data_IF_626039951688
#
_entry.id   IF_626039951688
#
_cell.length_a   1.000
_cell.length_b   1.000
_cell.length_c   1.000
_cell.angle_alpha   90.00
_cell.angle_beta   90.00
_cell.angle_gamma   90.00
#
_symmetry.space_group_name_H-M   'P 1'
#
loop_
_entity.id
_entity.type
_entity.pdbx_description
1 polymer ?
#
# COMPACT_ATOMS: atom_id res chain seq x y z
N UNK A 1 10.80 -4.83 -5.71
CA UNK A 1 9.27 -5.05 -5.29
C UNK A 1 9.03 -6.11 -4.76
N UNK A 2 8.50 -6.58 -3.77
CA UNK A 2 7.81 -7.89 -2.99
C UNK A 2 8.10 -9.21 -4.09
N UNK A 3 8.64 -10.07 -3.72
CA UNK A 3 8.99 -11.17 -4.36
C UNK A 3 7.66 -12.00 -3.68
N UNK A 4 6.62 -12.30 -4.46
CA UNK A 4 5.51 -12.70 -4.15
C UNK A 4 5.63 -14.33 -4.82
N UNK A 5 6.90 -15.02 -5.46
CA UNK A 5 6.89 -16.32 -6.22
C UNK A 5 8.10 -17.16 -4.98
N UNK A 6 8.72 -16.47 -4.62
CA UNK A 6 9.61 -17.61 -3.82
C UNK A 6 9.82 -16.79 -2.01
N UNK A 7 8.78 -15.63 -1.66
CA UNK A 7 8.79 -15.43 -0.63
C UNK A 7 10.22 -14.62 0.17
N UNK A 8 11.10 -14.00 -0.92
CA UNK A 8 12.34 -13.78 -0.13
C UNK A 8 12.48 -12.52 -0.01
N UNK A 9 11.16 -11.89 0.29
CA UNK A 9 10.82 -10.45 0.43
C UNK A 9 11.01 -9.45 -0.08
N UNK A 10 11.67 -8.20 -0.20
CA UNK A 10 11.32 -7.07 -1.24
C UNK A 10 12.75 -7.38 -2.23
N UNK A 11 12.75 -7.62 -3.01
CA UNK A 11 13.57 -8.15 -4.61
C UNK A 11 14.50 -6.36 -4.89
N UNK A 12 15.90 -6.74 -4.91
CA UNK A 12 16.53 -5.27 -5.80
C UNK A 12 15.36 -4.44 -6.47
N UNK A 13 15.85 -3.28 -6.75
CA UNK A 13 15.78 -2.47 -7.94
C UNK A 13 16.57 -2.94 -9.20
N UNK A 14 16.02 -3.15 -10.09
CA UNK A 14 16.84 -3.50 -11.75
C UNK A 14 17.20 -2.71 -11.60
N UNK A 15 17.87 -1.40 -11.28
CA UNK A 15 18.41 0.18 -11.91
C UNK A 15 17.96 0.73 -10.72
N UNK A 16 19.63 1.53 -10.12
CA UNK A 16 19.93 2.38 -9.62
C UNK A 16 18.73 3.84 -9.69
N UNK A 17 18.60 4.48 -10.83
CA UNK A 17 17.68 5.45 -11.09
C UNK A 17 16.37 4.81 -10.75
N UNK A 18 15.56 3.72 -10.45
CA UNK A 18 14.53 3.13 -9.76
C UNK A 18 14.41 3.61 -7.86
N UNK A 19 15.59 3.62 -7.64
CA UNK A 19 16.08 4.38 -6.14
C UNK A 19 15.77 6.08 -5.54
N UNK A 20 14.51 6.75 -5.39
CA UNK A 20 14.42 8.15 -5.01
C UNK A 20 13.66 8.20 -3.89
N UNK A 21 14.26 9.40 -3.56
CA UNK A 21 13.39 10.09 -2.33
C UNK A 21 12.55 10.64 -2.58
N UNK A 22 11.18 11.07 -2.06
CA UNK A 22 9.88 11.87 -2.32
C UNK A 22 9.58 12.54 -1.45
N UNK A 23 9.32 13.56 -1.64
CA UNK A 23 8.60 14.50 -0.27
C UNK A 23 6.83 14.17 -0.11
N UNK A 24 7.17 14.13 1.02
CA UNK A 24 5.67 13.61 1.38
C UNK A 24 4.80 14.99 2.64
N UNK A 25 3.71 15.00 2.26
CA UNK A 25 3.19 16.26 3.25
C UNK A 25 3.17 15.57 4.51
N UNK A 26 2.86 16.64 5.93
CA UNK A 26 2.48 15.85 6.99
C UNK A 26 1.36 15.66 6.94
N UNK A 27 0.81 15.71 6.67
CA UNK A 27 -0.70 15.07 6.74
C UNK A 27 -0.85 14.18 5.97
N UNK A 28 0.21 13.44 4.84
CA UNK A 28 0.72 12.09 4.79
C UNK A 28 1.21 11.36 5.42
N UNK A 29 1.96 11.92 6.21
CA UNK A 29 3.00 11.39 7.34
C UNK A 29 2.15 10.92 8.43
N UNK A 30 1.26 11.76 9.28
CA UNK A 30 0.36 12.23 9.78
C UNK A 30 -0.30 10.60 9.65
N UNK A 31 -0.97 10.65 8.70
CA UNK A 31 -2.16 9.16 8.08
C UNK A 31 -1.48 7.78 8.23
N UNK A 32 -0.02 7.68 7.70
CA UNK A 32 1.06 6.76 7.37
C UNK A 32 1.26 6.47 8.84
N UNK A 33 1.27 7.20 9.92
CA UNK A 33 1.40 6.74 11.22
C UNK A 33 0.49 6.22 11.91
N UNK A 34 -0.59 6.99 11.68
CA UNK A 34 -2.02 6.60 12.38
C UNK A 34 -2.28 5.10 11.71
N UNK A 35 -2.34 5.21 10.54
CA UNK A 35 -2.25 3.22 9.62
C UNK A 35 -1.57 2.62 10.31
N UNK A 36 -0.46 2.88 10.69
CA UNK A 36 0.59 1.80 11.22
C UNK A 36 0.34 1.60 12.76
N UNK A 37 0.15 2.70 13.43
CA UNK A 37 -0.81 2.38 14.97
C UNK A 37 -2.04 1.41 14.48
N UNK A 38 -2.80 1.69 13.79
CA UNK A 38 -4.21 0.95 13.91
C UNK A 38 -3.80 -0.58 13.79
N UNK A 39 -2.99 -0.57 12.56
CA UNK A 39 -3.09 -2.18 11.91
C UNK A 39 -2.38 -2.89 13.25
N UNK A 40 -1.27 -2.11 14.37
CA UNK A 40 -0.30 -2.39 15.33
C UNK A 40 -1.18 -3.39 16.44
N UNK A 41 -2.29 -2.53 16.82
CA UNK A 41 -3.48 -3.03 17.47
C UNK A 41 -4.22 -4.14 17.43
N UNK A 42 -4.59 -4.17 15.92
CA UNK A 42 -5.23 -4.88 15.63
C UNK A 42 -4.58 -6.56 15.94
N UNK A 43 -2.88 -6.52 15.18
CA UNK A 43 -1.67 -7.64 15.47
C UNK A 43 -1.61 -8.06 16.48
N UNK A 44 -1.32 -6.70 17.92
CA UNK A 44 -1.02 -7.28 19.24
C UNK A 44 -2.05 -7.91 19.26
N UNK A 45 -3.65 -7.68 19.86
CA UNK A 45 -4.74 -8.46 20.07
C UNK A 45 -4.79 -10.05 19.13
N UNK A 46 -4.19 -10.28 18.04
CA UNK A 46 -4.47 -11.80 17.36
C UNK A 46 -2.82 -12.05 17.85
N UNK A 47 -1.73 -11.59 18.86
CA UNK A 47 -0.61 -12.36 19.20
C UNK A 47 0.79 -12.34 18.27
N UNK A 48 0.00 -11.02 17.02
CA UNK A 48 0.98 -11.25 15.70
C UNK A 48 1.57 -9.76 15.95
N UNK A 49 3.29 -9.84 15.76
CA UNK A 49 4.27 -8.68 15.21
C UNK A 49 4.61 -8.83 14.08
N UNK A 50 4.81 -7.85 13.75
CA UNK A 50 5.50 -7.65 12.18
C UNK A 50 7.23 -7.29 12.21
N UNK A 51 7.64 -8.66 12.71
CA UNK A 51 9.16 -8.17 12.25
C UNK A 51 9.92 -7.41 11.28
N UNK A 52 8.84 -7.00 10.24
CA UNK A 52 9.31 -6.50 8.47
C UNK A 52 9.05 -4.80 9.00
N UNK A 53 8.16 -4.47 9.77
CA UNK A 53 7.60 -3.17 10.51
C UNK A 53 6.65 -2.82 8.68
N UNK A 54 6.05 -3.36 8.26
CA UNK A 54 5.52 -3.05 7.02
C UNK A 54 4.56 -2.00 7.04
N UNK A 55 4.36 -0.78 6.17
CA UNK A 55 3.10 -0.25 6.68
C UNK A 55 1.56 -0.54 5.53
N UNK A 56 1.77 -1.27 5.07
CA UNK A 56 0.56 -1.89 3.93
C UNK A 56 0.06 -3.50 4.26
N UNK A 57 -0.84 -4.03 5.49
CA UNK A 57 -0.51 -5.35 5.15
C UNK A 57 -2.00 -5.35 5.54
N UNK A 58 -2.65 -6.75 5.37
CA UNK A 58 -3.98 -7.27 5.61
C UNK A 58 -3.57 -7.82 6.54
N UNK A 59 -5.45 -7.85 7.06
CA UNK A 59 -5.56 -8.30 8.41
C UNK A 59 -4.93 -9.66 9.05
N UNK A 60 -4.87 -10.24 7.68
CA UNK A 60 -4.74 -11.84 7.75
C UNK A 60 -3.00 -11.99 7.54
N UNK A 61 -1.95 -10.48 8.23
CA UNK A 61 -0.49 -10.46 7.84
C UNK A 61 -0.33 -10.69 7.03
N UNK A 62 -0.56 -10.45 5.51
CA UNK A 62 0.17 -10.68 4.21
C UNK A 62 0.14 -9.15 3.61
N UNK A 63 1.19 -9.46 2.54
CA UNK A 63 1.90 -8.85 1.95
C UNK A 63 0.14 -8.28 0.76
N UNK A 64 -0.07 -6.88 0.51
CA UNK A 64 -0.89 -6.82 -0.29
C UNK A 64 -0.85 -6.63 -1.69
N UNK A 65 -1.44 -7.30 -2.79
CA UNK A 65 -1.18 -7.43 -3.76
C UNK A 65 -1.75 -6.53 -4.63
N UNK A 66 -1.18 -5.82 -6.14
CA UNK A 66 -1.93 -4.87 -6.95
C UNK A 66 -2.86 -5.32 -7.28
N UNK A 67 -3.39 -6.73 -7.47
CA UNK A 67 -5.05 -7.02 -8.16
C UNK A 67 -5.27 -6.87 -6.52
N UNK A 68 -5.51 -6.85 -5.77
CA UNK A 68 -6.34 -7.32 -4.12
C UNK A 68 -6.66 -5.06 -4.33
N UNK A 69 -5.96 -4.51 -3.99
CA UNK A 69 -5.76 -3.49 -4.03
C UNK A 69 -6.98 -2.84 -4.99
N UNK A 70 -6.18 -3.39 -6.19
CA UNK A 70 -7.63 -2.59 -7.84
C UNK A 70 -8.97 -3.09 -7.31
N UNK A 71 -8.84 -4.36 -6.92
CA UNK A 71 -10.45 -5.12 -6.71
C UNK A 71 -10.97 -4.07 -5.39
N UNK A 72 -10.11 -3.83 -4.03
CA UNK A 72 -10.70 -3.05 -2.78
C UNK A 72 -11.13 -1.29 -3.76
N UNK A 73 -10.57 -0.46 -4.65
CA UNK A 73 -10.67 0.73 -5.15
C UNK A 73 -11.54 0.91 -6.06
N UNK A 74 -11.77 -0.40 -7.22
CA UNK A 74 -12.87 -0.50 -7.80
C UNK A 74 -14.68 -0.83 -6.98
N UNK A 75 -14.39 -1.60 -5.74
CA UNK A 75 -15.49 -1.44 -4.97
C UNK A 75 -16.18 -0.02 -3.92
N UNK A 76 -14.75 0.92 -3.94
CA UNK A 76 -15.22 1.91 -3.34
C UNK A 76 -15.82 2.60 -4.49
N UNK A 77 -14.84 2.96 -5.81
CA UNK A 77 -15.94 3.64 -6.89
C UNK A 77 -16.78 3.31 -7.21
N UNK A 78 -17.19 1.90 -7.27
CA UNK A 78 -18.93 1.60 -7.26
C UNK A 78 -19.84 1.70 -6.21
N UNK A 79 -19.80 1.95 -5.24
CA UNK A 79 -20.11 2.63 -4.26
C UNK A 79 -20.64 4.12 -4.09
N UNK A 80 -19.49 5.11 -4.80
CA UNK A 80 -19.77 5.95 -5.05
C UNK A 80 -19.86 6.78 -6.28
N UNK A 81 -20.23 5.68 -6.96
CA UNK A 81 -20.66 6.25 -7.96
C UNK A 81 -19.48 6.72 -9.51
N UNK A 82 -18.68 6.14 -9.17
CA UNK A 82 -17.49 6.94 -10.02
C UNK A 82 -17.50 6.12 -11.26
N UNK A 83 -17.43 6.89 -12.77
CA UNK A 83 -17.11 6.22 -13.83
C UNK A 83 -16.60 7.55 -14.56
N UNK A 84 -15.08 7.46 -15.68
CA UNK A 84 -14.88 5.83 -15.58
C UNK A 84 -14.56 5.71 -14.65
N UNK A 85 -14.16 4.09 -13.73
CA UNK A 85 -13.48 3.65 -13.03
C UNK A 85 -11.74 3.93 -12.99
N UNK A 86 -10.95 4.29 -12.03
CA UNK A 86 -9.94 4.71 -11.79
C UNK A 86 -8.67 3.67 -11.59
N UNK A 87 -8.00 3.57 -11.88
CA UNK A 87 -6.62 2.18 -11.65
C UNK A 87 -5.52 2.94 -10.55
N UNK A 88 -4.93 2.47 -10.25
CA UNK A 88 -3.73 2.62 -9.33
C UNK A 88 -2.76 3.46 -9.92
N UNK A 89 -2.45 3.51 -11.42
CA UNK A 89 -1.54 4.02 -12.23
C UNK A 89 -2.75 5.06 -12.95
N UNK A 90 -3.68 4.81 -12.96
CA UNK A 90 -4.81 6.36 -12.98
C UNK A 90 -3.91 7.25 -11.81
N UNK A 91 -4.70 6.34 -10.82
CA UNK A 91 -4.28 7.56 -9.34
C UNK A 91 -2.73 8.21 -9.63
N UNK A 92 -1.49 7.54 -10.16
CA UNK A 92 -0.33 8.05 -10.43
C UNK A 92 0.15 9.49 -11.10
N UNK A 93 -1.03 8.58 -12.60
CA UNK A 93 -1.43 9.54 -13.58
C UNK A 93 -1.78 10.94 -13.44
N UNK A 94 -2.82 11.07 -12.47
CA UNK A 94 -2.99 11.86 -11.79
C UNK A 94 -2.51 13.24 -10.87
N UNK A 95 -1.50 12.28 -9.63
CA UNK A 95 -0.91 13.05 -9.39
C UNK A 95 0.73 14.00 -9.92
N UNK A 96 0.68 13.22 -11.11
CA UNK A 96 1.75 13.97 -12.34
C UNK A 96 1.44 15.07 -13.02
N UNK A 97 -0.14 15.13 -13.26
CA UNK A 97 -1.26 15.46 -13.86
C UNK A 97 -1.32 17.34 -13.47
N UNK A 98 -0.99 17.30 -12.22
CA UNK A 98 -1.34 18.45 -10.99
C UNK A 98 -0.81 19.29 -11.32
#
# INVERSE_FOLDING_TARGET
TWDHRYGSGFAATKNKSSVRDIDITRELADLLLRLKKEQQEVYVAQGYRDSKQLLFRSIRHNMLSSTAINKDLRTIEKALDISPAITFHGLRHTHVSI
#
